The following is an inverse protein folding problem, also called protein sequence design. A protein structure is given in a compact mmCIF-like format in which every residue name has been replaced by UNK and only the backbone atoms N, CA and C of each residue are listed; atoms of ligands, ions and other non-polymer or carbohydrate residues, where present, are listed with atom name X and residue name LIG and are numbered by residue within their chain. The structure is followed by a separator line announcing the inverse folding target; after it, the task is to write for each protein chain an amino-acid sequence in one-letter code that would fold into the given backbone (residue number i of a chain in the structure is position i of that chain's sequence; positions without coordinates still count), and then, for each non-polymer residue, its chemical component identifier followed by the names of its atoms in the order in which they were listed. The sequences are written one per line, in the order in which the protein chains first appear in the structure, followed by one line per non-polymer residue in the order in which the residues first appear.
data_IF_828342234728
#
_entry.id   IF_828342234728
#
_cell.length_a   1.000
_cell.length_b   1.000
_cell.length_c   1.000
_cell.angle_alpha   90.00
_cell.angle_beta   90.00
_cell.angle_gamma   90.00
#
_symmetry.space_group_name_H-M   'P 1'
#
loop_
_entity.id
_entity.type
_entity.pdbx_description
1 polymer ?
#
# COMPACT_ATOMS: atom_id res chain seq x y z
N UNK A 1 24.17 4.54 7.29
CA UNK A 1 22.97 4.12 7.68
C UNK A 1 21.74 5.07 6.50
N UNK A 2 20.99 4.17 6.29
CA UNK A 2 19.73 4.98 5.03
C UNK A 2 18.91 6.08 5.64
N UNK A 3 19.00 6.98 4.63
CA UNK A 3 18.59 8.75 4.87
C UNK A 3 17.09 8.12 4.68
N UNK A 4 16.41 7.20 5.17
CA UNK A 4 14.82 6.88 5.31
C UNK A 4 14.08 8.18 5.85
N UNK A 5 13.50 9.54 5.53
CA UNK A 5 13.07 10.08 6.71
C UNK A 5 11.81 9.79 7.34
N UNK A 6 11.25 9.90 8.84
CA UNK A 6 9.89 9.24 8.93
C UNK A 6 8.96 9.50 7.55
N UNK A 7 8.95 10.83 7.28
CA UNK A 7 7.77 11.26 6.71
C UNK A 7 7.53 10.34 5.36
N UNK A 8 8.44 9.93 4.88
CA UNK A 8 8.52 8.87 3.63
C UNK A 8 7.55 7.83 4.01
N UNK A 9 7.69 7.26 5.63
CA UNK A 9 6.72 6.19 5.83
C UNK A 9 5.08 6.38 5.53
N UNK A 10 4.60 8.00 6.04
CA UNK A 10 3.63 8.28 5.56
C UNK A 10 3.05 8.93 4.49
N UNK A 11 3.71 8.93 3.10
CA UNK A 11 3.31 9.10 2.00
C UNK A 11 3.34 8.00 0.96
N UNK A 12 2.44 7.99 0.70
CA UNK A 12 2.18 6.85 -0.30
C UNK A 12 2.43 6.42 -1.71
N UNK A 13 3.08 7.60 -1.46
CA UNK A 13 4.43 8.07 -3.44
C UNK A 13 5.80 7.10 -2.94
N UNK A 14 6.25 6.71 -4.62
CA UNK A 14 7.21 5.52 -4.15
C UNK A 14 6.93 3.96 -4.27
N UNK A 15 7.75 3.14 -3.80
CA UNK A 15 7.37 1.86 -3.83
C UNK A 15 8.13 1.07 -2.87
N UNK A 16 7.75 -0.09 -3.08
CA UNK A 16 7.80 -1.03 -1.61
C UNK A 16 7.76 -2.48 -1.86
N UNK A 17 9.14 -3.33 -1.69
CA UNK A 17 9.66 -4.46 -1.70
C UNK A 17 8.74 -5.19 -0.95
N UNK A 18 8.92 -6.86 -1.41
CA UNK A 18 8.12 -7.73 0.02
C UNK A 18 8.61 -7.70 0.83
N UNK A 19 10.47 -7.30 1.55
CA UNK A 19 11.16 -6.99 2.34
C UNK A 19 10.34 -5.77 3.58
N UNK A 20 10.69 -4.91 3.14
CA UNK A 20 9.39 -3.97 3.02
C UNK A 20 8.24 -3.80 3.49
N UNK A 21 7.89 -4.35 2.93
CA UNK A 21 6.53 -4.79 3.46
C UNK A 21 6.04 -5.62 4.71
N UNK A 22 6.98 -6.54 4.81
CA UNK A 22 7.12 -7.51 6.23
C UNK A 22 7.78 -6.65 7.12
N UNK A 23 8.81 -5.82 6.78
CA UNK A 23 9.35 -5.27 8.01
C UNK A 23 7.96 -4.22 8.61
N UNK A 24 7.19 -3.87 7.75
CA UNK A 24 6.13 -2.65 8.36
C UNK A 24 4.93 -3.81 9.03
N UNK A 25 4.84 -4.83 8.15
CA UNK A 25 3.47 -5.81 9.24
C UNK A 25 4.09 -6.43 10.30
N UNK A 26 5.46 -6.41 10.44
CA UNK A 26 6.13 -7.16 12.10
C UNK A 26 6.04 -5.57 13.18
N UNK A 27 6.56 -4.73 12.52
CA UNK A 27 6.25 -3.37 13.77
C UNK A 27 4.37 -3.35 13.50
N UNK A 28 3.50 -3.43 12.82
CA UNK A 28 2.26 -3.20 13.39
C UNK A 28 1.89 -4.11 14.09
N UNK A 29 2.45 -5.23 14.01
CA UNK A 29 1.73 -6.29 14.80
C UNK A 29 2.43 -6.67 16.04
N UNK A 30 3.61 -6.42 16.15
CA UNK A 30 4.69 -6.09 17.43
C UNK A 30 3.43 -4.91 18.60
N UNK A 31 3.11 -3.44 17.82
CA UNK A 31 2.83 -2.43 18.13
C UNK A 31 1.56 -2.85 18.59
N UNK A 32 0.84 -3.45 17.95
CA UNK A 32 -0.72 -4.29 18.67
C UNK A 32 -0.69 -5.40 19.78
N UNK A 33 0.22 -5.92 19.46
CA UNK A 33 0.57 -7.00 19.91
C UNK A 33 1.16 -6.74 22.09
N UNK A 34 1.58 -5.59 21.70
CA UNK A 34 2.53 -4.92 23.31
C UNK A 34 0.95 -3.99 23.54
N UNK A 35 0.30 -3.32 23.00
CA UNK A 35 -1.36 -3.05 23.82
C UNK A 35 -2.30 -4.67 24.34
N UNK A 36 -2.18 -5.02 23.59
CA UNK A 36 -3.03 -6.06 23.96
C UNK A 36 -2.25 -6.84 25.47
N UNK A 37 -1.29 -6.84 25.05
CA UNK A 37 -0.58 -7.74 26.26
C UNK A 37 -0.23 -6.49 27.42
N UNK A 38 -0.33 -5.02 27.34
CA UNK A 38 -0.79 -4.38 28.36
C UNK A 38 -1.77 -4.17 28.85
N UNK A 39 -2.37 -4.33 28.26
CA UNK A 39 -3.89 -4.37 28.83
C UNK A 39 -4.56 -5.87 30.06
N UNK A 40 -3.54 -6.36 28.85
CA UNK A 40 -3.81 -7.86 30.06
C UNK A 40 -3.19 -8.46 31.53
N UNK A 41 -1.95 -7.21 31.06
CA UNK A 41 -1.04 -7.15 32.38
C UNK A 41 -1.42 -6.28 33.12
N UNK A 42 -2.03 -5.17 32.83
CA UNK A 42 -2.52 -4.12 33.99
C UNK A 42 -3.62 -4.35 34.45
N UNK A 43 -4.61 -4.67 33.60
CA UNK A 43 -6.39 -4.99 33.86
C UNK A 43 -6.59 -3.89 33.52
N UNK A 44 -5.68 -2.55 32.76
CA UNK A 44 -6.34 -1.72 32.17
C UNK A 44 -7.17 -1.36 31.20
N UNK A 45 -8.17 -1.62 30.79
CA UNK A 45 -8.21 -1.31 28.99
C UNK A 45 -7.88 0.59 28.46
N UNK A 46 -7.32 0.26 27.60
CA UNK A 46 -7.34 1.65 27.45
C UNK A 46 -8.40 2.46 27.04
N UNK A 47 -8.81 3.88 26.79
CA UNK A 47 -10.00 4.84 26.76
C UNK A 47 -10.22 4.06 25.41
N UNK A 48 -11.50 3.70 24.94
CA UNK A 48 -11.89 3.38 23.67
C UNK A 48 -11.51 4.21 22.55
N UNK A 49 -11.50 5.70 22.78
CA UNK A 49 -10.43 6.79 21.71
C UNK A 49 -9.15 6.82 21.84
N UNK A 50 -8.48 5.71 22.25
CA UNK A 50 -7.35 5.34 22.00
C UNK A 50 -6.81 4.72 21.37
N UNK A 51 -7.45 3.38 21.65
CA UNK A 51 -7.84 2.38 20.38
C UNK A 51 -7.93 3.04 18.99
N UNK A 52 -9.22 3.92 18.97
CA UNK A 52 -9.97 3.97 17.79
C UNK A 52 -8.57 5.04 17.10
N UNK A 53 -8.15 6.18 17.88
CA UNK A 53 -7.09 7.01 17.12
C UNK A 53 -5.75 5.98 16.49
N UNK A 54 -5.42 5.13 17.58
CA UNK A 54 -4.25 3.71 17.22
C UNK A 54 -4.84 2.79 15.94
N UNK A 55 -5.83 2.51 15.87
CA UNK A 55 -6.35 1.64 14.57
C UNK A 55 -6.65 2.64 13.32
N UNK A 56 -6.72 4.24 13.62
CA UNK A 56 -6.76 4.87 12.37
C UNK A 56 -5.59 5.03 12.28
N UNK A 57 -4.23 5.36 12.84
CA UNK A 57 -2.59 5.38 12.42
C UNK A 57 -2.82 3.92 11.17
N UNK A 58 -2.57 2.86 12.43
CA UNK A 58 -2.23 1.83 11.93
C UNK A 58 -3.28 1.65 10.29
N UNK A 59 -4.49 2.24 10.32
CA UNK A 59 -5.27 2.02 8.89
C UNK A 59 -4.06 2.80 8.15
N UNK A 60 -3.87 3.93 8.31
CA UNK A 60 -2.86 4.58 7.00
C UNK A 60 -1.76 3.95 7.10
N UNK A 61 -1.04 3.75 7.70
CA UNK A 61 0.20 3.03 7.44
C UNK A 61 0.29 1.70 6.33
N UNK A 62 -0.84 1.39 7.03
CA UNK A 62 -1.12 -0.27 5.96
C UNK A 62 -1.83 0.17 4.56
N UNK A 63 -2.64 1.61 4.27
CA UNK A 63 -2.84 2.26 3.05
C UNK A 63 -1.77 2.88 2.26
N UNK A 64 -1.03 3.11 2.76
CA UNK A 64 0.20 3.98 2.41
C UNK A 64 1.27 2.51 2.05
N UNK A 65 1.62 1.86 2.83
CA UNK A 65 2.64 0.41 2.39
C UNK A 65 2.07 -0.30 0.97
N UNK A 66 0.80 -0.59 1.56
CA UNK A 66 0.06 -1.88 0.38
C UNK A 66 -0.29 -0.53 -0.62
N UNK A 67 -0.41 0.54 -0.95
CA UNK A 67 -0.05 1.33 -2.23
C UNK A 67 1.18 1.13 -2.97
N UNK A 68 2.31 1.90 -2.02
CA UNK A 68 2.88 1.20 -2.61
C UNK A 68 4.08 0.11 -3.25
N UNK A 69 3.32 -0.91 -2.45
CA UNK A 69 3.18 -2.20 -3.02
C UNK A 69 3.12 -2.36 -4.20
N UNK A 70 1.49 -2.33 -4.38
CA UNK A 70 1.20 -2.05 -5.67
C UNK A 70 1.41 -1.63 -7.02
N UNK A 71 1.97 -0.23 -6.66
CA UNK A 71 3.03 0.41 -7.47
C UNK A 71 4.63 -0.14 -7.77
N UNK A 72 4.87 -1.32 -6.56
CA UNK A 72 6.21 -1.85 -7.49
C UNK A 72 5.32 -3.08 -8.25
N UNK A 73 4.42 -3.53 -8.22
CA UNK A 73 3.60 -4.52 -9.00
C UNK A 73 3.54 -3.53 -10.61
N UNK A 74 3.90 -1.90 -10.54
CA UNK A 74 3.27 -1.24 -11.94
C UNK A 74 1.91 -0.80 -11.87
N UNK A 75 1.05 -1.28 -10.51
CA UNK A 75 -0.37 -0.91 -10.56
C UNK A 75 -0.38 0.41 -10.26
N UNK A 76 -1.92 0.87 -10.21
CA UNK A 76 -2.26 2.02 -9.65
C UNK A 76 -2.69 1.77 -7.94
N UNK A 77 -2.48 2.69 -7.25
CA UNK A 77 -3.36 2.73 -6.00
C UNK A 77 -4.92 2.88 -5.89
N UNK A 78 -5.76 3.12 -6.82
CA UNK A 78 -7.18 3.12 -7.18
C UNK A 78 -7.53 1.69 -7.28
N UNK A 79 -6.83 0.81 -7.35
CA UNK A 79 -6.94 -0.83 -7.23
C UNK A 79 -7.34 -1.15 -5.75
N UNK A 80 -6.74 -0.67 -4.83
CA UNK A 80 -6.59 -0.90 -3.69
C UNK A 80 -8.62 -0.57 -2.96
N UNK A 81 -8.60 0.89 -3.49
CA UNK A 81 -9.66 1.47 -2.99
C UNK A 81 -10.93 0.55 -3.86
N UNK A 82 -10.76 -0.03 -4.88
CA UNK A 82 -11.85 -0.58 -5.52
C UNK A 82 -11.48 -2.37 -5.14
N UNK A 83 -10.60 -2.50 -4.59
CA UNK A 83 -11.14 -3.75 -3.59
C UNK A 83 -11.53 -3.86 -2.69
N UNK A 84 -11.19 -2.74 -1.87
CA UNK A 84 -11.81 -2.19 -0.23
C UNK A 84 -13.47 -1.97 -0.88
N UNK A 85 -13.77 -1.55 -1.75
CA UNK A 85 -15.23 -1.53 -2.01
C UNK A 85 -15.75 -2.50 -2.34
N UNK A 86 -15.01 -3.39 -3.67
CA UNK A 86 -15.63 -4.53 -3.39
C UNK A 86 -15.96 -5.45 -2.19
N UNK A 87 -14.94 -5.88 -1.53
CA UNK A 87 -14.80 -6.46 -0.12
C UNK A 87 -16.41 -5.67 0.80
N UNK A 88 -16.08 -4.25 0.74
CA UNK A 88 -17.49 -3.87 1.51
C UNK A 88 -18.84 -4.43 1.63
N UNK A 89 -18.73 -4.31 -0.21
CA UNK A 89 -20.05 -4.77 -0.76
C UNK A 89 -20.39 -6.78 -0.38
N UNK A 90 -19.16 -6.92 -0.54
CA UNK A 90 -19.79 -8.58 -0.58
C UNK A 90 -19.69 -8.81 0.55
N UNK A 91 -19.18 -8.26 1.37
CA UNK A 91 -19.83 -8.65 2.98
C UNK A 91 -21.19 -8.63 3.88
N UNK A 92 -21.69 -7.20 2.94
CA UNK A 92 -23.35 -6.64 3.16
C UNK A 92 -24.10 -7.76 2.68
N UNK A 93 -23.40 -8.36 1.69
CA UNK A 93 -24.36 -9.20 0.50
C UNK A 93 -24.37 -10.90 1.20
N UNK A 94 -23.25 -11.31 1.85
CA UNK A 94 -22.98 -12.36 2.43
C UNK A 94 -23.87 -12.58 3.47
N UNK A 95 -23.04 -11.23 4.53
CA UNK A 95 -24.00 -11.08 5.66
C UNK A 95 -25.87 -11.18 5.35
N UNK A 96 -26.27 -10.39 4.39
CA UNK A 96 -28.18 -10.06 4.61
C UNK A 96 -28.50 -11.62 3.84
N UNK A 97 -27.58 -12.36 3.35
CA UNK A 97 -27.76 -14.10 2.57
C UNK A 97 -27.67 -14.97 3.74
N UNK A 98 -26.72 -15.00 4.42
CA UNK A 98 -26.45 -15.77 5.79
C UNK A 98 -27.64 -14.94 7.05
N UNK A 99 -28.04 -14.37 7.31
CA UNK A 99 -29.22 -13.80 8.09
C UNK A 99 -30.64 -14.26 7.62
N UNK A 100 -30.47 -14.35 6.28
CA UNK A 100 -31.76 -14.66 5.64
C UNK A 100 -32.25 -16.54 5.84
N UNK A 101 -30.87 -16.81 5.77
CA UNK A 101 -31.09 -18.39 5.54
C UNK A 101 -30.69 -19.02 6.70
N UNK A 102 -29.70 -18.26 8.26
CA UNK A 102 -29.33 -19.18 9.16
C UNK A 102 -30.53 -18.42 10.45
N UNK A 103 -30.77 -17.39 10.18
CA UNK A 103 -32.02 -16.73 11.17
C UNK A 103 -30.91 -15.77 12.04
N UNK A 104 -31.56 -14.64 12.57
CA UNK A 104 -30.92 -13.92 13.50
C UNK A 104 -29.39 -14.17 15.07
N UNK A 105 -30.35 -15.71 15.00
CA UNK A 105 -29.21 -16.05 16.23
C UNK A 105 -28.36 -16.27 16.11
N UNK A 106 -28.01 -17.39 14.77
CA UNK A 106 -26.80 -17.85 14.55
C UNK A 106 -25.92 -16.74 13.83
N UNK A 107 -26.38 -15.16 13.63
CA UNK A 107 -25.39 -14.49 13.28
C UNK A 107 -25.13 -13.57 14.78
N UNK A 108 -25.26 -13.69 15.94
CA UNK A 108 -24.93 -12.89 16.85
C UNK A 108 -23.11 -13.77 17.27
N UNK A 109 -22.38 -12.18 17.86
CA UNK A 109 -21.19 -12.62 17.79
C UNK A 109 -20.83 -14.03 18.84
N UNK A 110 -19.73 -14.75 18.36
CA UNK A 110 -19.83 -16.16 18.79
C UNK A 110 -20.46 -17.39 18.21
N UNK A 111 -21.29 -16.75 17.76
CA UNK A 111 -22.07 -18.00 16.96
C UNK A 111 -21.57 -18.64 15.64
N UNK A 112 -21.77 -19.81 15.20
CA UNK A 112 -21.20 -20.71 14.57
C UNK A 112 -21.80 -19.91 12.90
N UNK A 113 -22.98 -19.27 12.83
CA UNK A 113 -23.18 -18.43 11.31
C UNK A 113 -22.29 -17.39 10.94
N UNK A 114 -21.86 -16.88 12.46
CA UNK A 114 -21.23 -15.53 12.43
C UNK A 114 -20.04 -15.50 12.06
N UNK A 115 -19.10 -16.65 12.42
CA UNK A 115 -17.94 -16.96 12.31
C UNK A 115 -18.00 -17.64 10.70
N UNK A 116 -18.79 -18.49 9.94
CA UNK A 116 -18.71 -18.64 8.77
C UNK A 116 -18.55 -17.45 8.11
N UNK A 117 -19.64 -16.53 8.17
CA UNK A 117 -19.58 -15.13 7.57
C UNK A 117 -18.95 -14.61 7.60
N UNK A 118 -17.77 -14.51 9.08
CA UNK A 118 -16.33 -13.77 8.79
C UNK A 118 -15.52 -14.51 8.36
N UNK A 119 -15.73 -16.10 8.32
CA UNK A 119 -14.51 -16.65 7.65
C UNK A 119 -14.59 -16.31 6.10
N UNK A 120 -15.60 -16.44 5.36
CA UNK A 120 -16.06 -16.21 4.18
C UNK A 120 -15.98 -14.94 3.51
N UNK A 121 -15.74 -13.80 4.34
CA UNK A 121 -15.25 -12.65 3.82
C UNK A 121 -14.01 -12.09 4.46
N UNK A 122 -13.64 -12.85 5.15
CA UNK A 122 -11.52 -12.59 5.25
C UNK A 122 -10.83 -13.30 4.42
N UNK A 123 -11.30 -14.41 3.82
CA UNK A 123 -10.36 -15.36 3.08
C UNK A 123 -9.83 -14.74 1.72
N UNK A 124 -10.75 -13.60 1.18
CA UNK A 124 -10.28 -13.10 0.23
C UNK A 124 -9.00 -12.07 0.44
N UNK A 125 -9.85 -11.17 1.58
CA UNK A 125 -8.52 -10.32 2.54
C UNK A 125 -7.29 -10.79 2.49
N UNK A 126 -7.29 -12.16 3.27
CA UNK A 126 -6.41 -12.77 3.53
C UNK A 126 -5.63 -13.37 1.95
N UNK A 127 -6.34 -13.76 1.40
CA UNK A 127 -5.41 -14.17 -0.38
C UNK A 127 -4.76 -13.06 -0.70
N UNK A 128 -5.56 -11.57 -1.00
CA UNK A 128 -4.79 -10.67 -1.54
C UNK A 128 -3.78 -9.69 -0.89
N UNK A 129 -4.01 -10.25 0.59
CA UNK A 129 -2.14 -10.39 1.51
C UNK A 129 -0.89 -11.40 1.05
N UNK A 130 -1.74 -12.63 1.17
CA UNK A 130 -0.68 -13.56 0.47
C UNK A 130 0.09 -13.00 -0.63
N UNK A 131 -0.87 -12.65 -1.68
CA UNK A 131 -0.54 -12.09 -3.01
C UNK A 131 0.07 -11.08 -3.38
N UNK A 132 0.05 -9.94 -2.63
CA UNK A 132 0.96 -9.03 -2.33
C UNK A 132 2.25 -9.42 -1.74
N UNK A 133 2.78 -10.45 -0.68
CA UNK A 133 3.51 -10.69 -0.27
C UNK A 133 4.27 -11.26 -1.40
N UNK A 134 3.97 -12.62 -1.92
CA UNK A 134 4.32 -13.52 -2.76
C UNK A 134 5.27 -12.65 -4.43
N UNK A 135 4.03 -11.94 -4.83
CA UNK A 135 4.05 -11.32 -6.50
C UNK A 135 4.93 -10.79 -6.75
N UNK A 136 6.01 -11.17 -7.65
CA UNK A 136 7.53 -10.01 -7.65
C UNK A 136 6.95 -8.13 -8.16
N UNK A 137 7.86 -7.93 -7.78
CA UNK A 137 7.83 -6.71 -8.11
C UNK A 137 8.64 -6.13 -9.52
N UNK A 138 8.30 -5.14 -9.91
CA UNK A 138 8.49 -4.82 -11.28
C UNK A 138 10.41 -4.42 -11.45
N UNK A 139 11.15 -4.98 -11.88
CA UNK A 139 12.44 -4.55 -12.30
C UNK A 139 12.81 -3.51 -12.80
N UNK A 140 14.34 -2.67 -12.12
CA UNK A 140 14.12 -1.11 -13.08
C UNK A 140 13.33 -0.11 -11.94
N UNK A 141 13.12 1.05 -12.95
CA UNK A 141 12.72 2.12 -12.49
C UNK A 141 11.09 2.19 -13.70
N UNK A 142 10.07 2.60 -12.55
CA UNK A 142 9.29 2.82 -13.20
C UNK A 142 8.34 4.63 -12.86
N UNK A 143 6.73 4.43 -13.11
CA UNK A 143 6.85 5.70 -12.75
C UNK A 143 5.94 6.32 -11.44
N UNK A 144 5.96 5.16 -10.90
CA UNK A 144 6.01 5.39 -9.48
C UNK A 144 7.64 5.36 -8.84
N UNK A 145 8.23 5.33 -9.19
CA UNK A 145 10.16 5.97 -8.20
C UNK A 145 10.75 4.41 -9.17
N UNK A 146 12.00 4.71 -8.43
CA UNK A 146 12.97 4.06 -8.74
C UNK A 146 13.04 2.09 -7.56
N UNK A 147 13.77 1.38 -8.13
CA UNK A 147 13.44 0.21 -7.60
C UNK A 147 13.60 0.11 -6.40
N UNK A 148 12.90 -0.57 -5.56
CA UNK A 148 13.09 -0.62 -4.23
C UNK A 148 14.80 -1.14 -3.14
N UNK A 149 15.18 -0.78 -2.88
CA UNK A 149 16.76 -0.92 -2.44
C UNK A 149 16.96 -1.94 -1.69
N UNK A 150 18.03 -2.48 -0.52
CA UNK A 150 17.90 -3.86 -0.20
C UNK A 150 17.81 -3.13 1.75
N UNK A 151 17.11 -2.39 1.75
CA UNK A 151 15.91 -2.11 3.25
C UNK A 151 14.49 -1.90 2.26
N UNK A 152 13.96 -2.59 1.21
CA UNK A 152 12.95 -2.83 1.02
C UNK A 152 12.03 -1.51 0.54
N UNK A 153 12.66 -0.17 0.16
CA UNK A 153 12.12 1.14 0.01
C UNK A 153 12.86 1.65 -0.96
N UNK A 154 11.98 2.07 -1.85
CA UNK A 154 12.62 3.15 -3.02
C UNK A 154 13.08 4.84 -2.18
N UNK A 155 13.93 4.50 -2.59
CA UNK A 155 14.72 6.26 -2.14
C UNK A 155 14.24 7.20 -3.20
N UNK A 156 13.52 8.24 -2.28
CA UNK A 156 13.33 9.17 -3.20
C UNK A 156 14.47 9.83 -2.78
N UNK A 157 14.67 9.82 -4.48
CA UNK A 157 15.94 11.13 -5.10
C UNK A 157 15.41 12.58 -5.03
N UNK A 158 15.60 13.33 -3.92
CA UNK A 158 15.62 14.39 -3.78
C UNK A 158 16.16 14.70 -5.07
N UNK A 159 15.05 15.10 -6.28
CA UNK A 159 15.73 15.47 -7.32
C UNK A 159 16.57 16.50 -7.19
N UNK A 160 17.80 16.14 -7.05
CA UNK A 160 19.21 16.45 -7.69
C UNK A 160 19.07 16.06 -9.35
N UNK A 161 17.64 16.76 -10.19
CA UNK A 161 18.55 17.37 -11.29
C UNK A 161 19.42 18.41 -10.52
N UNK A 162 20.97 17.86 -11.42
CA UNK A 162 21.75 19.26 -11.60
C UNK A 162 20.55 19.81 -12.99
N UNK A 163 20.36 20.96 -12.48
CA UNK A 163 19.90 21.66 -13.94
C UNK A 163 21.37 22.08 -14.61
N UNK A 164 21.77 20.63 -15.55
CA UNK A 164 22.20 21.11 -16.65
C UNK A 164 21.81 22.15 -17.98
N UNK A 165 21.97 23.24 -17.49
CA UNK A 165 22.05 24.16 -18.55
C UNK A 165 22.46 23.13 -19.70
N UNK A 166 21.97 22.54 -20.33
CA UNK A 166 22.04 21.72 -22.20
C UNK A 166 21.20 21.70 -22.56
N UNK A 167 21.53 22.83 -24.16
CA UNK A 167 20.78 22.47 -25.26
C UNK A 167 19.47 22.91 -24.97
N UNK A 168 18.99 24.47 -25.07
CA UNK A 168 18.51 24.98 -26.49
C UNK A 168 19.43 24.66 -27.61
N UNK A 169 19.54 23.74 -28.40
CA UNK A 169 19.72 23.48 -29.65
C UNK A 169 19.53 24.54 -30.68
N UNK A 170 20.06 25.57 -30.54
CA UNK A 170 20.19 26.97 -31.64
C UNK A 170 19.32 26.08 -33.16
N UNK A 171 17.82 26.58 -33.59
CA UNK A 171 17.28 26.05 -34.33
C UNK A 171 17.79 27.26 -35.72
N UNK A 172 18.84 27.72 -35.38
CA UNK A 172 19.80 29.29 -36.62
C UNK A 172 20.90 27.92 -37.58
N UNK A 173 20.96 27.09 -37.83
CA UNK A 173 22.34 26.56 -38.61
C UNK A 173 21.65 25.82 -39.83
N UNK A 174 20.17 25.79 -40.30
CA UNK A 174 20.36 25.16 -41.63
C UNK A 174 19.78 26.06 -42.89
N UNK A 175 20.45 26.85 -43.08
CA UNK A 175 20.08 27.63 -44.20
C UNK A 175 21.09 28.46 -44.79
N UNK A 176 21.50 27.60 -45.42
CA UNK A 176 23.18 27.59 -46.92
C UNK A 176 23.51 26.32 -47.78
N UNK A 177 22.36 26.58 -48.40
CA UNK A 177 22.56 25.81 -49.64
C UNK A 177 23.03 26.99 -50.92
N UNK A 178 24.76 26.19 -51.82
CA UNK A 178 25.02 27.29 -52.41
C UNK A 178 24.60 26.90 -53.76
N UNK A 179 23.88 27.55 -54.48
CA UNK A 179 23.63 27.70 -55.96
C UNK A 179 24.77 27.39 -56.54
N UNK A 180 25.05 26.28 -57.01
CA UNK A 180 25.76 26.05 -58.21
C UNK A 180 26.01 26.76 -59.55
N UNK A 181 26.14 27.66 -60.16
CA UNK A 181 25.99 27.87 -61.60
C UNK A 181 26.61 27.09 -62.53
N UNK A 182 25.77 26.63 -63.90
CA UNK A 182 26.16 26.00 -64.90
C UNK A 182 25.64 26.88 -65.85
N UNK A 183 26.09 26.72 -66.74
CA UNK A 183 26.10 27.52 -68.17
C UNK A 183 25.41 27.72 -69.07
#
# INVERSE_FOLDING_TARGET
MSDIRPIDFFDPRGRVNRIGLIAIAAVMVGAQGGVYVSTYLTNYAPFPEVHVAMNAVFAWISYVSISKRIHDLGYGAGRMVLGAIAIAVASVLVAIVATAALGEDAMLPGGVGYLAVASIVFVPVIAAVVWLHCAPGVKGSNRFGPEPGATGFSRHHASSRPITASGRVSAASALATPVSAVN
#
